data_IF_366441130656
#
_entry.id   IF_366441130656
#
_cell.length_a   1.000
_cell.length_b   1.000
_cell.length_c   1.000
_cell.angle_alpha   90.00
_cell.angle_beta   90.00
_cell.angle_gamma   90.00
#
_symmetry.space_group_name_H-M   'P 1'
#
loop_
_entity.id
_entity.type
_entity.pdbx_description
1 polymer ?
#
# COMPACT_ATOMS: atom_id res chain seq x y z
N UNK A 1 -3.30 -19.30 16.38
CA UNK A 1 -2.96 -18.96 15.64
C UNK A 1 -1.89 -17.81 15.54
N UNK A 2 -0.63 -17.79 15.37
CA UNK A 2 0.67 -17.16 15.26
C UNK A 2 0.55 -16.04 13.83
N UNK A 3 0.48 -14.66 14.42
CA UNK A 3 0.68 -13.87 13.11
C UNK A 3 1.90 -13.61 12.09
N UNK A 4 1.97 -14.41 11.08
CA UNK A 4 2.96 -13.85 10.35
C UNK A 4 3.34 -12.46 10.32
N UNK A 5 4.28 -11.70 10.84
CA UNK A 5 4.89 -10.38 10.90
C UNK A 5 5.44 -9.93 9.58
N UNK A 6 5.91 -10.91 8.96
CA UNK A 6 6.63 -10.79 7.96
C UNK A 6 5.69 -10.59 6.65
N UNK A 7 6.38 -9.26 6.12
CA UNK A 7 5.82 -8.59 4.41
C UNK A 7 5.49 -9.74 3.56
N UNK A 8 6.90 -10.33 2.98
CA UNK A 8 6.65 -11.97 2.11
C UNK A 8 5.95 -12.36 2.16
N UNK A 9 5.28 -12.94 3.54
CA UNK A 9 4.16 -13.73 3.59
C UNK A 9 3.00 -12.90 2.93
N UNK A 10 2.52 -11.88 4.08
CA UNK A 10 1.54 -10.80 3.07
C UNK A 10 1.49 -10.65 1.72
N UNK A 11 2.20 -10.33 1.18
CA UNK A 11 2.76 -10.53 -0.32
C UNK A 11 1.83 -11.43 -1.43
N UNK A 12 2.16 -12.63 -0.54
CA UNK A 12 1.84 -13.53 -1.28
C UNK A 12 0.72 -13.97 -1.27
N UNK A 13 0.48 -14.36 0.34
CA UNK A 13 -0.97 -13.95 0.35
C UNK A 13 -2.15 -13.39 -0.17
N UNK A 14 -1.91 -12.24 -0.07
CA UNK A 14 -3.28 -11.43 -1.39
C UNK A 14 -2.61 -11.43 -2.60
N UNK A 15 -1.45 -12.16 -2.82
CA UNK A 15 -1.31 -12.41 -4.35
C UNK A 15 -2.32 -13.33 -4.87
N UNK A 16 -1.98 -14.74 -4.04
CA UNK A 16 -2.81 -16.17 -4.01
C UNK A 16 -4.24 -15.71 -4.02
N UNK A 17 -5.04 -14.76 -2.77
CA UNK A 17 -6.38 -14.25 -2.88
C UNK A 17 -6.72 -12.89 -4.40
N UNK A 18 -5.77 -12.98 -5.31
CA UNK A 18 -5.83 -11.78 -6.41
C UNK A 18 -6.52 -10.35 -5.74
N UNK A 19 -5.92 -10.03 -4.86
CA UNK A 19 -6.53 -8.82 -4.10
C UNK A 19 -5.81 -7.92 -4.88
N UNK A 20 -6.24 -6.98 -5.08
CA UNK A 20 -5.92 -5.46 -5.71
C UNK A 20 -5.12 -4.69 -4.84
N UNK A 21 -4.15 -4.75 -4.61
CA UNK A 21 -3.72 -3.51 -3.53
C UNK A 21 -2.47 -3.03 -4.77
N UNK A 22 -1.90 -1.68 -3.78
CA UNK A 22 -0.85 -0.66 -4.59
C UNK A 22 0.02 -0.69 -3.06
N UNK A 23 1.59 -0.80 -2.95
CA UNK A 23 2.44 -0.26 -1.86
C UNK A 23 2.20 1.15 -1.98
N UNK A 24 1.87 2.01 -1.14
CA UNK A 24 2.19 3.60 -1.26
C UNK A 24 2.85 3.81 -0.54
N UNK A 25 2.72 4.87 0.15
CA UNK A 25 3.76 5.76 1.24
C UNK A 25 5.34 5.75 1.13
N UNK A 26 5.88 5.61 2.23
CA UNK A 26 7.36 5.47 2.46
C UNK A 26 7.95 4.84 1.36
N UNK A 27 7.52 3.61 2.30
CA UNK A 27 8.07 2.55 1.43
C UNK A 27 7.78 2.63 -0.76
N UNK A 28 7.11 3.10 -0.98
CA UNK A 28 6.98 3.37 -2.76
C UNK A 28 8.16 4.55 -2.93
N UNK A 29 8.36 5.59 -1.76
CA UNK A 29 9.32 6.10 -2.21
C UNK A 29 10.65 5.92 -2.15
N UNK A 30 11.10 4.81 -1.62
CA UNK A 30 12.22 4.50 -1.25
C UNK A 30 12.51 3.52 -2.51
N UNK A 31 11.61 2.80 -3.29
CA UNK A 31 11.54 2.35 -4.18
C UNK A 31 12.02 2.93 -5.68
N UNK A 32 11.74 4.43 -5.36
CA UNK A 32 12.00 5.67 -6.38
C UNK A 32 13.50 6.59 -6.04
N UNK A 33 13.60 6.75 -4.78
CA UNK A 33 14.40 7.64 -4.71
C UNK A 33 15.83 6.65 -3.55
N UNK A 34 16.67 6.91 -3.00
CA UNK A 34 17.89 7.04 -2.02
C UNK A 34 16.74 5.76 -1.05
N UNK A 35 17.36 5.12 -0.03
CA UNK A 35 17.03 4.51 1.15
C UNK A 35 16.72 5.29 2.39
N UNK A 36 15.27 5.58 2.98
CA UNK A 36 15.44 5.87 4.28
C UNK A 36 14.46 5.12 5.08
N UNK A 37 14.20 5.41 6.17
CA UNK A 37 13.66 4.46 7.11
C UNK A 37 12.14 4.54 7.09
N UNK A 38 11.25 3.48 6.82
CA UNK A 38 10.43 3.27 7.38
C UNK A 38 9.83 2.61 8.49
N UNK A 39 8.41 3.16 8.99
CA UNK A 39 7.75 2.49 9.92
C UNK A 39 7.01 1.92 10.02
N UNK A 40 6.91 1.47 8.65
CA UNK A 40 5.18 1.30 8.09
C UNK A 40 5.56 0.53 6.73
N UNK A 41 4.26 -0.30 6.25
CA UNK A 41 3.84 -0.50 5.36
C UNK A 41 2.39 -0.16 5.01
N UNK A 42 2.58 1.18 3.84
CA UNK A 42 0.98 1.52 3.30
C UNK A 42 0.26 0.81 2.08
N UNK A 43 -0.64 -0.44 2.09
CA UNK A 43 -1.09 -0.71 1.34
C UNK A 43 -2.70 -0.01 0.53
N UNK A 44 -2.54 0.52 -0.11
CA UNK A 44 -3.79 0.67 -0.84
C UNK A 44 -4.34 -0.37 -1.73
N UNK A 45 -5.93 -0.67 -1.07
CA UNK A 45 -6.44 -1.75 -1.70
C UNK A 45 -7.65 -1.07 -2.43
N UNK A 46 -8.10 -1.87 -3.35
CA UNK A 46 -10.00 -1.30 -4.07
C UNK A 46 -10.63 -1.48 -3.03
N UNK A 47 -11.31 -0.37 -3.10
CA UNK A 47 -12.73 -0.12 -1.87
C UNK A 47 -14.15 -1.26 -3.05
N UNK A 48 -13.58 -1.88 -3.46
CA UNK A 48 -14.84 -2.58 -3.74
C UNK A 48 -15.12 -4.19 -3.47
N UNK A 49 -16.58 -4.82 -3.36
CA UNK A 49 -17.47 -5.61 -2.44
C UNK A 49 -16.37 -6.69 -3.03
N UNK A 50 -16.00 -6.68 -4.19
CA UNK A 50 -15.45 -8.10 -5.08
C UNK A 50 -13.94 -8.38 -4.38
N UNK A 51 -13.25 -7.01 -4.06
CA UNK A 51 -11.47 -7.02 -3.75
C UNK A 51 -11.48 -6.87 -2.17
N UNK A 52 -13.19 -6.58 -1.23
CA UNK A 52 -12.97 -6.61 -0.10
C UNK A 52 -13.25 -8.17 0.29
N UNK A 53 -14.12 -8.89 -0.40
CA UNK A 53 -14.39 -10.59 -0.26
C UNK A 53 -12.74 -11.12 -0.17
N UNK A 54 -12.13 -11.01 -1.46
CA UNK A 54 -10.61 -10.76 -1.50
C UNK A 54 -9.13 -10.73 -0.18
N UNK A 55 -9.64 -9.71 -0.04
CA UNK A 55 -8.49 -8.81 1.41
C UNK A 55 -9.16 -9.80 2.93
N UNK A 56 -10.78 -9.58 2.85
CA UNK A 56 -11.13 -10.36 4.09
C UNK A 56 -10.38 -11.61 3.97
N UNK A 57 -10.85 -12.39 3.48
CA UNK A 57 -9.82 -13.95 3.36
C UNK A 57 -8.65 -13.99 3.15
N UNK A 58 -8.17 -12.95 2.67
CA UNK A 58 -6.63 -13.24 2.57
C UNK A 58 -5.69 -12.73 4.26
N UNK A 59 -6.43 -11.71 4.92
CA UNK A 59 -6.69 -10.95 6.02
C UNK A 59 -6.65 -12.34 7.09
N UNK A 60 -7.76 -12.85 7.09
CA UNK A 60 -8.15 -14.32 7.72
C UNK A 60 -7.03 -15.30 7.41
N UNK A 61 -6.35 -15.55 6.65
CA UNK A 61 -5.28 -16.87 6.43
C UNK A 61 -4.14 -16.42 6.64
N UNK A 62 -4.01 -14.81 7.29
CA UNK A 62 -2.71 -14.24 6.89
C UNK A 62 -2.69 -14.47 8.95
N UNK A 63 -3.36 -14.59 9.89
CA UNK A 63 -4.12 -14.22 10.73
C UNK A 63 -4.59 -13.04 11.02
N UNK A 64 -4.62 -12.17 10.41
CA UNK A 64 -4.78 -10.70 11.08
C UNK A 64 -5.95 -10.68 12.01
N UNK A 65 -6.37 -9.70 13.10
CA UNK A 65 -7.04 -9.08 14.19
C UNK A 65 -8.54 -8.77 13.34
N UNK A 66 -9.49 -9.72 13.17
CA UNK A 66 -10.22 -9.03 12.30
C UNK A 66 -11.77 -9.06 13.06
N UNK A 67 -11.40 -9.47 14.58
CA UNK A 67 -12.73 -8.93 15.12
C UNK A 67 -13.20 -8.10 15.50
N UNK A 68 -14.56 -7.64 15.26
CA UNK A 68 -15.71 -6.67 15.13
C UNK A 68 -14.89 -6.09 13.48
N UNK A 69 -14.58 -6.15 12.78
CA UNK A 69 -14.30 -5.67 11.29
C UNK A 69 -15.01 -6.61 10.22
N UNK A 70 -15.76 -6.23 10.07
CA UNK A 70 -16.86 -6.43 8.45
C UNK A 70 -16.50 -6.38 7.50
N UNK A 71 -16.87 -6.94 6.12
CA UNK A 71 -16.53 -7.33 5.21
C UNK A 71 -16.68 -5.34 4.37
N UNK A 72 -18.05 -5.30 4.33
CA UNK A 72 -18.53 -3.68 3.91
C UNK A 72 -17.33 -2.95 4.47
N UNK A 73 -16.80 -2.90 5.47
CA UNK A 73 -15.67 -2.10 6.48
C UNK A 73 -14.65 -1.70 5.37
N UNK A 74 -14.10 -2.56 4.26
CA UNK A 74 -12.98 -2.32 3.56
C UNK A 74 -13.53 -2.30 2.11
N UNK A 75 -14.99 -1.93 2.00
CA UNK A 75 -15.67 -0.90 0.75
C UNK A 75 -15.56 0.38 1.23
N UNK A 76 -15.42 1.19 2.37
CA UNK A 76 -15.46 2.79 2.82
C UNK A 76 -14.03 3.36 2.46
N UNK A 77 -13.70 4.13 1.18
CA UNK A 77 -12.82 5.02 0.62
C UNK A 77 -11.78 5.60 2.28
N UNK A 78 -12.74 5.99 3.45
CA UNK A 78 -12.02 6.98 4.24
C UNK A 78 -11.69 6.17 5.47
N UNK A 79 -12.05 4.54 5.22
CA UNK A 79 -11.34 3.53 6.51
C UNK A 79 -9.63 3.29 6.13
N UNK A 80 -9.09 3.01 7.43
CA UNK A 80 -7.84 2.96 7.37
C UNK A 80 -8.03 1.54 8.45
N UNK A 81 -7.36 0.03 7.77
CA UNK A 81 -7.17 -0.80 8.69
C UNK A 81 -5.92 -0.91 9.64
N UNK A 82 -5.51 -0.77 10.66
CA UNK A 82 -4.05 -1.44 11.02
C UNK A 82 -3.70 -2.59 11.63
N UNK A 83 -2.92 -3.43 11.18
CA UNK A 83 -2.16 -4.62 11.78
C UNK A 83 -0.81 -4.26 12.58
N UNK A 84 -0.52 -4.54 13.66
CA UNK A 84 0.32 -4.44 14.31
C UNK A 84 0.85 -3.03 14.87
N UNK A 85 1.69 -2.33 14.94
CA UNK A 85 2.92 -1.54 15.91
C UNK A 85 4.19 -1.18 14.94
N UNK A 86 4.61 0.12 14.96
CA UNK A 86 5.98 0.47 14.43
C UNK A 86 7.33 -0.47 15.59
N UNK A 87 7.89 -0.79 14.58
CA UNK A 87 8.64 -1.21 13.32
C UNK A 87 7.86 -1.95 12.16
N UNK A 88 6.94 -2.89 12.48
CA UNK A 88 6.28 -3.96 11.76
C UNK A 88 5.18 -3.83 11.99
N UNK A 89 4.33 -2.07 11.25
CA UNK A 89 3.23 -1.60 11.28
C UNK A 89 2.60 -2.28 9.65
N UNK A 90 1.80 -2.09 9.77
CA UNK A 90 0.97 -2.62 8.41
C UNK A 90 -0.52 -1.57 8.07
N UNK A 91 -0.68 -0.53 7.32
CA UNK A 91 -1.70 0.34 7.61
C UNK A 91 -2.21 -0.15 5.84
N UNK A 92 -3.85 -0.79 5.93
CA UNK A 92 -4.25 -0.88 4.91
C UNK A 92 -5.60 0.57 4.54
N UNK A 93 -5.26 1.16 3.67
CA UNK A 93 -6.07 2.25 3.26
C UNK A 93 -6.97 2.12 2.27
N UNK A 94 -8.07 2.20 2.11
CA UNK A 94 -9.25 2.06 1.15
C UNK A 94 -9.43 2.86 0.13
N UNK A 95 -9.03 4.31 0.37
CA UNK A 95 -9.07 5.74 -0.77
C UNK A 95 -7.59 6.26 -0.34
N UNK A 96 -6.96 6.92 -1.51
CA UNK A 96 -6.27 8.15 -1.93
C UNK A 96 -6.84 9.22 -1.92
N UNK A 97 -7.38 10.33 -1.37
CA UNK A 97 -7.77 11.37 -1.72
C UNK A 97 -7.63 11.91 -2.98
N UNK A 98 -8.76 12.14 -4.07
CA UNK A 98 -8.92 12.80 -5.81
C UNK A 98 -7.52 11.24 -6.64
N UNK A 99 -7.32 10.72 -5.94
CA UNK A 99 -6.63 9.96 -7.14
C UNK A 99 -7.52 8.20 -7.22
N UNK A 100 -8.06 8.08 -8.73
CA UNK A 100 -8.74 7.12 -9.08
C UNK A 100 -7.79 5.85 -8.62
N UNK A 101 -8.12 4.49 -7.71
CA UNK A 101 -7.26 3.10 -8.10
C UNK A 101 -7.67 2.65 -9.04
N UNK A 102 -8.18 2.21 -9.85
CA UNK A 102 -8.05 2.09 -10.74
C UNK A 102 -7.36 2.29 -12.32
N UNK A 103 -7.61 3.92 -12.25
CA UNK A 103 -5.98 4.99 -12.96
C UNK A 103 -4.87 4.38 -12.70
N UNK A 104 -4.69 4.26 -11.01
CA UNK A 104 -3.32 4.50 -10.15
C UNK A 104 -2.81 2.56 -10.66
N UNK A 105 -4.13 1.42 -10.50
CA UNK A 105 -3.59 0.09 -11.05
C UNK A 105 -3.23 -0.07 -12.50
N UNK A 106 -4.01 0.43 -13.24
CA UNK A 106 -3.88 0.78 -14.29
C UNK A 106 -2.10 0.86 -15.01
N UNK A 107 -1.42 1.92 -14.13
CA UNK A 107 -0.19 2.79 -14.31
C UNK A 107 0.72 2.06 -12.99
N UNK A 108 0.25 0.89 -12.74
CA UNK A 108 1.38 0.54 -11.57
C UNK A 108 3.01 0.04 -12.10
N UNK A 109 3.58 0.20 -11.41
CA UNK A 109 4.63 -0.74 -11.69
C UNK A 109 4.90 -2.21 -10.63
N UNK A 110 5.52 -3.21 -11.70
CA UNK A 110 5.61 -3.99 -11.05
C UNK A 110 6.71 -4.53 -10.65
N UNK A 111 7.13 -5.03 -9.41
CA UNK A 111 8.57 -5.02 -8.68
C UNK A 111 8.79 -6.67 -8.63
N UNK A 112 9.41 -6.81 -7.01
CA UNK A 112 10.02 -8.14 -6.96
C UNK A 112 10.15 -7.73 -5.38
N UNK A 113 9.63 -8.58 -4.20
CA UNK A 113 10.44 -8.56 -3.00
C UNK A 113 10.68 -9.72 -2.45
N UNK A 114 11.89 -9.89 -2.51
CA UNK A 114 12.78 -11.06 -2.84
C UNK A 114 11.79 -11.98 -4.07
N UNK A 115 11.50 -13.03 -3.82
CA UNK A 115 10.70 -13.65 -4.59
C UNK A 115 9.68 -13.70 -5.05
N UNK A 116 8.88 -12.78 -4.70
CA UNK A 116 7.37 -12.48 -4.42
C UNK A 116 7.18 -11.28 -5.41
N UNK A 117 6.21 -11.14 -6.45
CA UNK A 117 5.76 -10.41 -7.08
C UNK A 117 5.09 -9.25 -6.13
N UNK A 118 5.52 -7.72 -6.36
CA UNK A 118 5.04 -7.05 -5.87
C UNK A 118 3.90 -5.30 -6.50
N UNK A 119 2.87 -5.12 -6.10
CA UNK A 119 2.61 -4.01 -7.66
C UNK A 119 2.83 -2.36 -6.23
N UNK A 120 3.67 -1.58 -6.91
CA UNK A 120 4.32 -0.65 -6.25
C UNK A 120 3.15 0.75 -7.15
N UNK A 121 2.52 1.94 -6.75
CA UNK A 121 2.01 3.19 -7.53
C UNK A 121 2.88 3.43 -8.45
N UNK A 122 2.72 3.99 -9.27
CA UNK A 122 3.23 4.41 -10.18
C UNK A 122 3.98 6.25 -9.72
N UNK A 123 5.16 6.71 -9.98
CA UNK A 123 5.92 7.83 -9.26
C UNK A 123 4.99 8.95 -9.53
N UNK A 124 4.08 9.01 -11.06
CA UNK A 124 2.94 9.81 -11.16
C UNK A 124 1.99 10.16 -10.20
N UNK A 125 1.39 9.19 -9.29
CA UNK A 125 0.39 8.99 -8.92
C UNK A 125 0.94 9.02 -7.21
N UNK A 126 2.09 8.50 -7.04
CA UNK A 126 3.06 8.58 -5.63
C UNK A 126 3.24 10.24 -5.12
N UNK A 127 3.80 11.15 -6.66
CA UNK A 127 3.95 12.42 -5.87
C UNK A 127 2.20 12.84 -5.96
N UNK A 128 1.14 12.96 -6.87
CA UNK A 128 0.11 13.43 -6.76
C UNK A 128 -0.66 12.91 -5.22
N UNK A 129 -0.65 11.69 -4.83
CA UNK A 129 -0.70 12.00 -2.76
C UNK A 129 0.09 12.45 -2.29
N UNK A 130 1.46 12.38 -2.29
CA UNK A 130 2.00 13.22 -1.61
C UNK A 130 2.02 15.29 -1.27
N UNK A 131 1.84 15.31 -2.58
CA UNK A 131 1.24 16.80 -2.74
C UNK A 131 -0.13 17.09 -1.97
N UNK A 132 -0.92 16.23 -2.06
CA UNK A 132 -2.28 16.57 -0.86
C UNK A 132 -2.34 16.72 0.59
N UNK A 133 -0.46 15.97 1.02
CA UNK A 133 -0.94 16.35 2.76
C UNK A 133 -0.03 17.04 2.57
N UNK A 134 -0.72 17.65 4.19
CA UNK A 134 0.33 19.01 4.42
C UNK A 134 1.72 18.54 5.36
N UNK A 135 2.17 17.17 5.52
CA UNK A 135 3.16 17.00 6.55
C UNK A 135 4.52 17.61 5.87
N UNK A 136 5.90 17.93 6.91
CA UNK A 136 6.91 18.17 6.55
C UNK A 136 7.77 17.41 5.45
N UNK A 137 7.60 15.96 5.98
CA UNK A 137 8.16 14.82 5.32
C UNK A 137 7.87 14.86 3.79
N UNK A 138 6.45 14.80 3.21
CA UNK A 138 5.80 14.43 1.85
C UNK A 138 6.51 15.75 0.93
N UNK A 139 6.77 16.75 1.75
CA UNK A 139 7.35 17.92 0.89
C UNK A 139 9.10 17.32 0.62
N UNK A 140 9.37 17.15 1.83
CA UNK A 140 10.74 16.57 1.50
C UNK A 140 11.02 15.33 -0.08
N UNK A 141 9.83 14.13 0.33
CA UNK A 141 9.69 13.09 -0.66
C UNK A 141 9.48 13.61 -1.84
N UNK A 142 7.94 15.02 -2.10
CA UNK A 142 7.72 15.18 -3.45
C UNK A 142 9.55 15.81 -3.76
N UNK A 143 10.15 16.29 -3.36
CA UNK A 143 11.79 16.79 -3.86
C UNK A 143 12.81 15.95 -4.11
N UNK A 144 12.48 14.91 -3.55
CA UNK A 144 13.15 13.67 -4.54
C UNK A 144 12.97 13.09 -5.12
N UNK A 145 11.75 12.93 -5.41
CA UNK A 145 11.05 12.40 -6.71
C UNK A 145 10.86 12.95 -7.90
N UNK A 146 10.86 14.49 -7.36
CA UNK A 146 10.84 15.05 -9.15
C UNK A 146 12.67 15.17 -9.33
N UNK A 147 13.57 14.93 -8.55
CA UNK A 147 15.13 14.42 -9.14
C UNK A 147 15.62 13.80 -9.83
N UNK A 148 14.74 12.73 -9.01
CA UNK A 148 14.40 11.11 -9.61
C UNK A 148 14.12 11.05 -11.59
N UNK A 149 12.65 11.82 -11.39
CA UNK A 149 12.26 12.02 -12.73
C UNK A 149 12.58 12.58 -13.64
N UNK A 150 13.86 13.64 -13.38
CA UNK A 150 14.23 14.03 -14.32
C UNK A 150 15.61 13.45 -14.84
N UNK A 151 16.17 12.66 -13.75
CA UNK A 151 17.41 12.22 -13.80
C UNK A 151 17.24 10.90 -15.07
N UNK A 152 16.13 10.21 -15.26
CA UNK A 152 15.42 9.34 -15.77
C UNK A 152 14.60 9.31 -17.31
N UNK A 153 15.03 10.72 -17.70
CA UNK A 153 14.22 11.57 -18.74
C UNK A 153 16.07 11.43 -19.65
#
# INVERSE_FOLDING_TARGET
>A
MDISLDYRDLFRILNRHKVKYLIVGAYAVVYYTEPRFTKDLDLWVKADIKNAEKLYKALKQFGAPLKNIRLEDFTNERMVYQIGVAPIRIDIIMGLPGISFDSAWKNRVRSKYEDTQINIIGIKYLMKSKKKTKRLQDRLDLNRLTAKKRAGN
#
